data_IF_325772389754
#
_entry.id   IF_325772389754
#
_cell.length_a   1.000
_cell.length_b   1.000
_cell.length_c   1.000
_cell.angle_alpha   90.00
_cell.angle_beta   90.00
_cell.angle_gamma   90.00
#
_symmetry.space_group_name_H-M   'P 1'
#
loop_
_entity.id
_entity.type
_entity.pdbx_description
1 polymer ?
#
# COMPACT_ATOMS: atom_id res chain seq x y z
N UNK A 1 99.63 -25.29 -5.26
CA UNK A 1 99.91 -23.73 -4.19
C UNK A 1 99.04 -23.21 -5.31
N UNK A 2 97.98 -22.70 -4.80
CA UNK A 2 97.16 -21.81 -5.21
C UNK A 2 95.48 -21.70 -5.61
N UNK A 3 94.72 -21.49 -4.52
CA UNK A 3 93.43 -21.59 -4.78
C UNK A 3 93.10 -20.62 -5.80
N UNK A 4 91.80 -20.49 -6.47
CA UNK A 4 91.46 -19.57 -7.40
C UNK A 4 89.89 -19.73 -6.83
N UNK A 5 89.61 -18.41 -6.69
CA UNK A 5 88.20 -18.47 -6.09
C UNK A 5 87.05 -18.10 -7.45
N UNK A 6 86.19 -18.97 -7.52
CA UNK A 6 85.07 -18.49 -8.62
C UNK A 6 84.05 -17.99 -8.00
N UNK A 7 83.80 -16.88 -8.67
CA UNK A 7 82.48 -15.49 -8.44
C UNK A 7 81.33 -16.23 -8.74
N UNK A 8 80.18 -16.07 -7.91
CA UNK A 8 79.05 -16.25 -8.28
C UNK A 8 78.16 -15.33 -8.68
N UNK A 9 78.10 -14.94 -9.98
CA UNK A 9 77.05 -14.16 -10.24
C UNK A 9 75.20 -14.63 -10.16
N UNK A 10 75.06 -14.14 -9.29
CA UNK A 10 72.97 -13.99 -8.86
C UNK A 10 72.82 -13.39 -10.17
N UNK A 11 72.19 -13.74 -10.77
CA UNK A 11 70.59 -13.16 -11.56
C UNK A 11 69.54 -12.81 -10.77
N UNK A 12 69.42 -12.04 -10.26
CA UNK A 12 67.75 -11.84 -10.20
C UNK A 12 66.83 -11.14 -10.87
N UNK A 13 66.01 -12.27 -10.73
CA UNK A 13 65.05 -12.16 -11.82
C UNK A 13 63.78 -11.66 -10.57
N UNK A 14 63.58 -10.70 -11.70
CA UNK A 14 62.20 -9.06 -11.17
C UNK A 14 61.27 -9.78 -11.54
N UNK A 15 60.09 -10.32 -10.85
CA UNK A 15 58.76 -10.55 -10.86
C UNK A 15 57.90 -9.29 -10.53
N UNK A 16 57.44 -8.73 -11.87
CA UNK A 16 57.02 -7.56 -11.96
C UNK A 16 55.41 -8.20 -11.49
N UNK A 17 54.64 -7.83 -10.22
CA UNK A 17 53.69 -8.09 -9.86
C UNK A 17 52.41 -6.70 -11.34
N UNK A 18 51.94 -7.86 -12.14
CA UNK A 18 51.20 -7.02 -12.74
C UNK A 18 49.46 -6.74 -11.88
N UNK A 19 49.14 -5.19 -11.19
CA UNK A 19 47.95 -5.54 -10.67
C UNK A 19 47.27 -4.85 -11.75
N UNK A 20 46.10 -5.99 -12.18
CA UNK A 20 45.43 -5.97 -13.15
C UNK A 20 44.09 -5.23 -12.10
N UNK A 21 44.09 -3.67 -12.42
CA UNK A 21 42.79 -3.37 -11.59
C UNK A 21 41.25 -3.76 -12.75
N UNK A 22 40.66 -4.41 -11.77
CA UNK A 22 39.52 -5.27 -12.38
C UNK A 22 38.63 -3.97 -12.31
N UNK A 23 37.65 -4.02 -14.11
CA UNK A 23 36.71 -3.01 -14.65
C UNK A 23 35.87 -3.15 -13.09
N UNK A 24 35.74 -1.68 -12.35
CA UNK A 24 34.54 -1.37 -11.65
C UNK A 24 33.59 -1.38 -12.11
N UNK A 25 32.65 -2.36 -11.46
CA UNK A 25 31.22 -2.59 -12.15
C UNK A 25 30.82 -1.75 -11.68
N UNK A 26 30.01 -0.85 -12.55
CA UNK A 26 29.02 0.66 -12.03
C UNK A 26 27.99 -0.36 -11.50
N UNK A 27 27.54 -0.19 -10.27
CA UNK A 27 26.29 -1.02 -9.60
C UNK A 27 24.86 0.00 -10.46
N UNK A 28 24.13 -0.49 -11.66
CA UNK A 28 23.52 0.36 -11.48
C UNK A 28 22.39 -0.33 -10.39
N UNK A 29 21.85 0.81 -9.49
CA UNK A 29 21.27 1.05 -8.51
C UNK A 29 19.71 0.09 -8.60
N UNK A 30 19.53 -0.86 -8.86
CA UNK A 30 18.39 -1.74 -9.31
C UNK A 30 18.67 -2.67 -7.85
N UNK A 31 18.77 -2.53 -6.74
CA UNK A 31 18.51 -3.46 -5.29
C UNK A 31 16.95 -4.22 -5.73
N UNK A 32 17.44 -5.44 -5.67
CA UNK A 32 16.20 -6.56 -5.95
C UNK A 32 15.07 -6.64 -4.74
N UNK A 33 13.85 -6.10 -5.09
CA UNK A 33 12.75 -5.93 -3.90
C UNK A 33 12.95 -6.61 -2.51
N UNK A 34 12.87 -5.96 -1.68
CA UNK A 34 13.36 -6.51 -0.09
C UNK A 34 11.78 -7.19 0.39
N UNK A 35 12.39 -7.99 1.13
CA UNK A 35 10.83 -8.80 1.94
C UNK A 35 10.03 -7.99 2.72
N UNK A 36 8.86 -8.14 2.53
CA UNK A 36 8.14 -7.42 3.39
C UNK A 36 8.33 -7.75 4.70
N UNK A 37 8.00 -6.47 5.62
CA UNK A 37 7.73 -6.62 7.06
C UNK A 37 6.69 -7.26 7.70
N UNK A 38 6.36 -8.47 8.71
CA UNK A 38 5.15 -9.40 8.72
C UNK A 38 5.05 -8.99 10.46
N UNK A 39 4.03 -8.54 11.00
CA UNK A 39 3.55 -8.35 12.36
C UNK A 39 2.02 -9.39 12.65
N UNK A 40 2.22 -9.76 13.90
CA UNK A 40 1.09 -11.08 14.43
C UNK A 40 0.01 -9.94 14.65
N UNK A 41 -0.98 -10.05 14.29
CA UNK A 41 -1.95 -9.01 14.84
C UNK A 41 -2.32 -9.20 16.25
N UNK A 42 -2.48 -8.00 17.03
CA UNK A 42 -2.74 -8.06 18.42
C UNK A 42 -4.06 -7.91 18.71
N UNK A 43 -4.47 -8.24 19.56
CA UNK A 43 -5.94 -7.92 20.26
C UNK A 43 -6.47 -8.26 22.10
N UNK A 44 -5.82 -7.12 22.65
CA UNK A 44 -4.98 -7.15 24.04
C UNK A 44 -6.68 -7.39 24.61
N UNK A 45 -7.61 -6.11 24.54
CA UNK A 45 -8.77 -6.62 24.93
C UNK A 45 -9.76 -7.42 24.41
N UNK A 46 -9.19 -8.79 23.88
CA UNK A 46 -9.86 -10.04 23.81
C UNK A 46 -10.35 -10.19 22.13
N UNK A 47 -11.43 -10.77 21.13
CA UNK A 47 -10.95 -10.76 20.12
C UNK A 47 -11.18 -9.83 19.99
N UNK A 48 -10.53 -9.16 18.29
CA UNK A 48 -10.78 -7.74 17.80
C UNK A 48 -11.75 -7.71 16.64
N UNK A 49 -13.07 -8.15 16.68
CA UNK A 49 -13.91 -8.08 15.82
C UNK A 49 -15.34 -7.99 16.62
N UNK A 50 -14.98 -8.52 18.51
CA UNK A 50 -15.81 -8.29 18.92
C UNK A 50 -15.59 -6.90 19.93
N UNK A 51 -14.44 -6.24 19.72
CA UNK A 51 -13.84 -5.17 20.20
C UNK A 51 -14.98 -4.06 19.60
N UNK A 52 -14.80 -4.40 18.28
CA UNK A 52 -15.70 -3.16 17.18
C UNK A 52 -17.18 -3.47 17.10
N UNK A 53 -17.77 -2.28 18.25
CA UNK A 53 -19.98 -2.15 18.25
C UNK A 53 -19.74 -1.65 17.22
N UNK A 54 -20.90 -1.19 16.68
CA UNK A 54 -21.45 0.05 15.97
C UNK A 54 -20.94 1.53 16.83
N UNK A 55 -20.99 1.99 17.68
CA UNK A 55 -20.85 2.94 18.62
C UNK A 55 -19.20 3.06 18.55
N UNK A 56 -18.56 2.08 18.87
CA UNK A 56 -16.84 2.16 18.41
C UNK A 56 -16.57 2.88 17.02
N UNK A 57 -17.12 1.98 16.03
CA UNK A 57 -16.66 2.04 14.86
C UNK A 57 -17.00 3.68 14.55
N UNK A 58 -18.48 4.26 14.72
CA UNK A 58 -18.73 5.90 14.40
C UNK A 58 -17.86 6.30 14.78
N UNK A 59 -17.11 6.39 16.03
CA UNK A 59 -16.45 7.36 17.02
C UNK A 59 -15.12 7.15 17.11
N UNK A 60 -14.78 6.41 16.05
CA UNK A 60 -13.28 5.73 15.67
C UNK A 60 -12.75 7.33 15.08
N UNK A 61 -11.75 7.73 15.32
CA UNK A 61 -11.10 9.02 14.72
C UNK A 61 -11.06 8.85 13.38
N UNK A 62 -11.10 9.86 12.66
CA UNK A 62 -10.46 9.47 11.00
C UNK A 62 -8.38 9.50 11.54
N UNK A 63 -7.78 8.86 11.12
CA UNK A 63 -6.08 8.62 10.73
C UNK A 63 -6.11 10.31 9.75
N UNK A 64 -5.62 10.43 10.37
CA UNK A 64 -5.15 11.88 8.78
C UNK A 64 -4.19 11.32 8.19
N UNK A 65 -4.85 12.07 6.55
CA UNK A 65 -3.94 11.80 6.12
C UNK A 65 -2.53 12.96 6.24
N UNK A 66 -1.52 11.74 5.63
CA UNK A 66 0.19 12.06 6.01
C UNK A 66 -0.31 13.82 5.36
N UNK A 67 -0.08 14.82 6.14
CA UNK A 67 0.78 16.03 5.87
C UNK A 67 1.71 16.30 5.33
N UNK A 68 2.45 16.54 4.40
CA UNK A 68 4.09 16.59 3.69
C UNK A 68 4.42 17.93 4.11
N UNK A 69 4.87 18.64 4.92
CA UNK A 69 4.94 20.12 5.43
C UNK A 69 6.74 20.11 4.58
N UNK A 70 6.98 21.41 4.21
CA UNK A 70 7.80 21.60 3.54
C UNK A 70 9.37 20.87 4.04
N UNK A 71 9.16 20.31 5.45
CA UNK A 71 10.62 20.12 5.95
C UNK A 71 10.82 18.52 5.87
N UNK A 72 10.09 17.62 5.16
CA UNK A 72 9.86 16.45 4.82
C UNK A 72 10.40 15.92 3.84
N UNK A 73 10.60 16.92 2.94
CA UNK A 73 12.16 16.66 1.85
C UNK A 73 13.14 16.26 1.67
N UNK A 74 13.48 15.96 2.85
CA UNK A 74 14.83 15.31 2.67
C UNK A 74 15.32 13.66 2.50
N UNK A 75 14.31 13.23 2.74
CA UNK A 75 14.36 11.72 2.91
C UNK A 75 13.77 10.69 2.11
N UNK A 76 12.76 11.03 1.33
CA UNK A 76 12.42 10.33 -0.01
C UNK A 76 13.46 9.48 -0.41
N UNK A 77 13.48 8.05 -0.47
CA UNK A 77 14.03 7.10 -1.47
C UNK A 77 12.91 6.60 -2.86
N UNK A 78 13.68 6.20 -3.83
CA UNK A 78 12.84 6.31 -5.00
C UNK A 78 12.40 5.33 -4.73
N UNK A 79 10.87 5.04 -5.76
CA UNK A 79 10.45 3.62 -5.62
C UNK A 79 10.86 2.68 -7.16
N UNK A 80 11.00 1.26 -6.53
CA UNK A 80 12.14 0.89 -8.19
C UNK A 80 11.19 0.75 -8.66
N UNK A 81 10.81 1.01 -10.22
CA UNK A 81 9.63 0.96 -10.61
C UNK A 81 10.20 -0.97 -11.40
N UNK A 82 9.07 -1.56 -11.56
CA UNK A 82 8.97 -3.17 -12.45
C UNK A 82 9.62 -2.66 -13.28
N UNK A 83 10.06 -4.08 -13.73
CA UNK A 83 10.32 -3.67 -15.41
C UNK A 83 9.28 -3.66 -16.51
N UNK A 84 7.80 -4.28 -16.04
CA UNK A 84 6.85 -4.53 -16.74
C UNK A 84 5.25 -4.53 -16.00
N UNK A 85 3.98 -4.03 -16.57
CA UNK A 85 2.99 -4.23 -15.91
C UNK A 85 2.49 -5.48 -15.70
N UNK A 86 2.43 -5.68 -14.43
CA UNK A 86 1.93 -6.96 -13.73
C UNK A 86 0.60 -6.48 -13.41
N UNK A 87 -0.74 -7.39 -14.37
CA UNK A 87 -1.78 -7.05 -13.86
C UNK A 87 -2.47 -8.81 -13.28
N UNK A 88 -3.04 -8.86 -11.80
CA UNK A 88 -3.67 -10.18 -11.28
C UNK A 88 -5.12 -9.53 -11.51
N UNK A 89 -6.08 -10.39 -12.35
CA UNK A 89 -7.34 -10.48 -12.39
C UNK A 89 -8.10 -10.23 -11.08
N UNK A 90 -9.15 -9.76 -11.51
CA UNK A 90 -10.94 -9.59 -10.57
C UNK A 90 -11.25 -11.26 -10.09
N UNK A 91 -11.61 -11.45 -9.09
CA UNK A 91 -12.81 -13.06 -9.08
C UNK A 91 -14.07 -12.26 -9.28
N UNK A 92 -14.39 -11.25 -10.33
CA UNK A 92 -15.82 -10.90 -10.94
C UNK A 92 -15.87 -10.91 -11.91
N UNK A 93 -17.36 -11.31 -12.48
CA UNK A 93 -17.53 -11.26 -14.12
C UNK A 93 -17.91 -9.90 -14.72
N UNK A 94 -17.91 -9.89 -15.74
CA UNK A 94 -17.22 -8.66 -16.48
C UNK A 94 -18.49 -7.25 -17.11
N UNK A 95 -18.10 -6.40 -16.74
CA UNK A 95 -19.24 -5.40 -17.96
C UNK A 95 -18.60 -4.11 -17.82
N UNK A 96 -18.65 -3.34 -19.01
CA UNK A 96 -17.98 -2.14 -19.13
C UNK A 96 -18.42 -0.98 -18.86
N UNK A 97 -18.32 0.44 -18.76
CA UNK A 97 -18.26 1.59 -19.40
C UNK A 97 -17.92 2.63 -18.84
N UNK A 98 -17.87 4.28 -19.11
CA UNK A 98 -17.24 5.38 -19.16
C UNK A 98 -16.96 5.80 -17.78
N UNK A 99 -15.68 6.64 -17.53
CA UNK A 99 -15.02 7.51 -16.09
C UNK A 99 -15.83 9.11 -16.52
N UNK A 100 -16.12 9.75 -15.66
CA UNK A 100 -16.29 11.30 -15.49
C UNK A 100 -15.43 11.86 -14.44
N UNK A 101 -14.68 12.68 -15.02
CA UNK A 101 -13.68 13.12 -13.84
C UNK A 101 -14.37 13.95 -12.42
N UNK A 102 -14.40 13.20 -11.24
CA UNK A 102 -15.12 13.78 -10.02
C UNK A 102 -13.82 13.86 -9.28
N UNK A 103 -14.21 15.47 -8.44
CA UNK A 103 -13.61 15.54 -7.64
C UNK A 103 -13.81 14.96 -6.02
N UNK A 104 -14.77 14.73 -5.68
CA UNK A 104 -15.33 14.18 -4.22
C UNK A 104 -16.50 13.81 -4.57
N UNK A 105 -17.02 12.97 -4.15
CA UNK A 105 -18.69 12.79 -4.29
C UNK A 105 -18.79 11.35 -3.81
N UNK A 106 -20.24 10.88 -3.22
CA UNK A 106 -21.00 9.64 -3.22
C UNK A 106 -20.40 9.11 -3.91
N UNK A 107 -20.02 7.62 -3.86
CA UNK A 107 -20.34 6.59 -5.32
C UNK A 107 -21.74 5.95 -4.60
N UNK A 108 -22.31 6.09 -6.05
CA UNK A 108 -24.11 5.85 -6.34
C UNK A 108 -24.35 4.81 -7.29
N UNK A 109 -22.93 4.53 -8.34
CA UNK A 109 -22.66 3.45 -8.89
C UNK A 109 -23.42 2.10 -9.41
N UNK A 110 -23.28 1.47 -7.65
CA UNK A 110 -23.57 0.01 -7.06
C UNK A 110 -22.30 -0.59 -7.48
N UNK A 111 -22.25 -1.82 -7.48
CA UNK A 111 -21.43 -3.05 -8.34
C UNK A 111 -20.26 -3.61 -7.17
N UNK A 112 -19.26 -4.29 -7.47
CA UNK A 112 -18.81 -5.11 -6.27
C UNK A 112 -18.01 -4.26 -5.90
N UNK A 113 -17.43 -3.15 -6.31
CA UNK A 113 -16.02 -2.26 -5.31
C UNK A 113 -17.28 -1.85 -3.94
N UNK A 114 -18.14 -1.72 -3.79
CA UNK A 114 -19.15 -1.28 -2.45
C UNK A 114 -19.16 -2.86 -1.77
N UNK A 115 -19.12 -4.11 -1.99
CA UNK A 115 -19.10 -4.89 -0.78
C UNK A 115 -17.18 -5.19 -0.39
N UNK A 116 -16.22 -4.72 -1.65
CA UNK A 116 -14.95 -5.42 -1.66
C UNK A 116 -13.96 -4.33 -1.20
N UNK A 117 -14.42 -2.93 -1.16
CA UNK A 117 -13.80 -1.86 -0.02
C UNK A 117 -14.31 -1.67 1.12
N UNK A 118 -13.86 -1.16 2.27
CA UNK A 118 -14.73 -0.97 3.50
C UNK A 118 -13.83 -0.19 4.77
N UNK A 119 -14.01 0.01 5.61
CA UNK A 119 -13.42 0.99 6.62
C UNK A 119 -12.13 -0.11 7.16
N UNK A 120 -11.45 0.52 7.68
CA UNK A 120 -10.28 -0.55 8.54
C UNK A 120 -10.70 0.54 10.10
N UNK A 121 -10.79 -0.34 10.91
CA UNK A 121 -10.33 0.08 12.60
C UNK A 121 -9.44 -0.52 13.30
N UNK A 122 -8.90 0.09 13.96
CA UNK A 122 -7.40 0.20 15.02
C UNK A 122 -7.37 0.55 15.89
N UNK A 123 -6.64 0.47 16.94
CA UNK A 123 -5.94 1.40 18.33
C UNK A 123 -4.74 1.30 17.78
N UNK A 124 -4.36 2.95 18.35
CA UNK A 124 -3.57 3.31 17.74
C UNK A 124 -3.12 4.44 19.06
N UNK A 125 -1.74 3.98 19.56
CA UNK A 125 -1.63 5.00 20.51
C UNK A 125 -2.48 5.14 21.96
N UNK A 126 -3.37 3.46 21.96
CA UNK A 126 -4.42 3.56 22.99
C UNK A 126 -6.15 4.37 22.22
N UNK A 127 -5.72 4.71 21.07
CA UNK A 127 -6.98 5.69 20.43
C UNK A 127 -7.65 4.98 19.31
N UNK A 128 -9.23 4.80 19.46
CA UNK A 128 -9.60 4.15 18.19
C UNK A 128 -9.59 4.95 17.22
N UNK A 129 -9.26 4.85 16.01
CA UNK A 129 -8.71 5.12 14.80
C UNK A 129 -9.31 4.33 13.88
N UNK A 130 -9.03 4.95 12.54
CA UNK A 130 -10.16 4.15 10.96
C UNK A 130 -8.86 4.59 10.15
N UNK A 131 -8.89 4.42 9.14
CA UNK A 131 -9.24 4.37 7.45
C UNK A 131 -9.52 3.36 6.56
N UNK A 132 -9.22 3.12 5.37
CA UNK A 132 -10.18 2.27 4.15
C UNK A 132 -9.46 1.34 3.77
N UNK A 133 -9.70 0.40 3.20
CA UNK A 133 -8.71 -0.56 3.00
C UNK A 133 -9.65 -1.27 1.57
N UNK A 134 -9.09 -2.35 0.94
CA UNK A 134 -10.07 -3.05 -0.34
C UNK A 134 -9.34 -5.00 0.12
N UNK A 135 -10.46 -5.38 -0.15
CA UNK A 135 -10.55 -6.77 -0.94
C UNK A 135 -10.14 -7.16 -2.07
N UNK A 136 -8.57 -7.83 -1.54
CA UNK A 136 -8.51 -8.26 -2.97
C UNK A 136 -7.95 -9.93 -3.71
N UNK A 137 -8.49 -10.39 -4.92
CA UNK A 137 -7.71 -11.37 -5.23
C UNK A 137 -6.80 -11.97 -4.81
N UNK A 138 -6.39 -13.21 -4.14
CA UNK A 138 -5.27 -13.69 -3.68
C UNK A 138 -5.74 -15.20 -3.06
N UNK A 139 -3.92 -15.88 -3.33
CA UNK A 139 -4.01 -17.45 -3.05
C UNK A 139 -4.92 -17.68 -1.27
N UNK A 140 -4.80 -17.02 -0.85
CA UNK A 140 -5.42 -17.19 0.53
C UNK A 140 -6.80 -17.32 0.82
N UNK A 141 -7.35 -15.98 -0.32
CA UNK A 141 -8.59 -15.89 -0.54
C UNK A 141 -9.00 -15.08 1.11
N UNK A 142 -7.87 -13.78 1.36
CA UNK A 142 -8.13 -12.98 2.91
C UNK A 142 -7.33 -12.07 2.98
N UNK A 143 -6.93 -11.84 1.72
CA UNK A 143 -5.59 -10.26 1.90
C UNK A 143 -6.50 -9.15 1.25
N UNK A 144 -6.46 -8.22 2.80
CA UNK A 144 -6.44 -6.62 2.42
C UNK A 144 -5.56 -6.00 2.45
N UNK A 145 -5.64 -5.04 0.74
CA UNK A 145 -4.68 -3.96 0.47
C UNK A 145 -5.33 -2.55 1.25
N UNK A 146 -4.16 -1.89 2.14
CA UNK A 146 -4.83 -0.11 2.74
C UNK A 146 -2.90 0.81 2.68
N UNK A 147 -3.09 1.51 3.48
CA UNK A 147 -1.47 1.87 3.29
C UNK A 147 -1.01 1.83 4.68
N UNK A 148 0.36 1.88 4.34
CA UNK A 148 1.64 1.91 5.52
C UNK A 148 1.48 1.90 6.60
N UNK A 149 0.82 3.44 6.35
CA UNK A 149 0.94 3.97 8.04
C UNK A 149 -0.58 3.68 8.94
N UNK A 150 -1.81 2.48 7.81
CA UNK A 150 -2.79 2.13 8.26
C UNK A 150 -2.65 0.72 9.11
N UNK A 151 -0.98 0.10 9.05
CA UNK A 151 -1.06 -0.97 10.17
C UNK A 151 -0.13 -0.53 10.88
N UNK A 152 1.11 0.64 10.65
CA UNK A 152 2.31 0.95 11.70
C UNK A 152 2.47 2.62 11.31
N UNK A 153 2.54 3.38 12.85
CA UNK A 153 2.57 3.93 12.22
C UNK A 153 3.22 5.12 13.29
N UNK A 154 4.29 6.20 13.47
CA UNK A 154 5.53 6.84 14.28
C UNK A 154 5.86 5.94 15.38
N UNK A 155 6.66 4.46 14.30
CA UNK A 155 7.39 3.33 15.36
C UNK A 155 6.34 2.03 15.96
N UNK A 156 5.06 2.66 15.89
CA UNK A 156 3.99 1.46 16.67
C UNK A 156 3.09 1.06 15.82
N UNK A 157 3.03 -0.60 15.60
CA UNK A 157 1.94 -1.56 15.15
C UNK A 157 0.77 -1.21 15.49
N UNK A 158 -0.37 -1.18 14.90
CA UNK A 158 -1.08 -0.89 15.24
C UNK A 158 -2.33 -1.88 15.94
N UNK A 159 -3.14 -2.36 16.65
CA UNK A 159 -3.73 -3.64 17.43
C UNK A 159 -5.00 -3.38 17.19
N UNK A 160 -6.35 -4.13 17.50
CA UNK A 160 -7.73 -4.50 16.94
C UNK A 160 -7.85 -3.98 15.94
N UNK A 161 -6.88 -4.22 14.92
CA UNK A 161 -6.96 -4.01 13.51
C UNK A 161 -8.14 -5.28 12.87
N UNK A 162 -9.16 -4.41 12.20
CA UNK A 162 -10.35 -5.12 11.57
C UNK A 162 -10.68 -4.39 10.45
N UNK A 163 -11.25 -5.30 9.62
CA UNK A 163 -11.73 -4.91 8.20
C UNK A 163 -13.71 -4.97 8.28
N UNK A 164 -14.32 -4.10 8.20
CA UNK A 164 -15.61 -3.98 7.37
C UNK A 164 -15.51 -3.63 6.53
N UNK A 165 -15.73 -4.53 5.73
CA UNK A 165 -15.89 -4.98 3.83
C UNK A 165 -17.73 -4.20 4.02
N UNK A 166 -18.30 -3.18 2.61
CA UNK A 166 -19.20 -2.90 2.38
C UNK A 166 -19.72 -1.80 3.66
N UNK A 167 -19.09 -0.83 4.62
CA UNK A 167 -19.51 -0.27 5.62
C UNK A 167 -20.44 0.98 5.39
N UNK A 168 -21.36 1.40 6.05
CA UNK A 168 -22.51 2.09 6.14
C UNK A 168 -22.76 2.42 7.11
N UNK A 169 -23.13 4.09 7.41
CA UNK A 169 -24.11 4.03 9.12
C UNK A 169 -24.09 3.19 10.16
N UNK A 170 -22.70 3.35 10.29
CA UNK A 170 -22.07 2.12 11.77
C UNK A 170 -22.92 0.35 11.29
N UNK A 171 -22.78 -0.03 10.46
CA UNK A 171 -23.28 -1.18 9.90
C UNK A 171 -22.43 -1.80 9.12
N UNK A 172 -22.25 -3.61 9.64
CA UNK A 172 -20.84 -4.12 8.88
C UNK A 172 -22.13 -5.23 8.15
N UNK A 173 -22.11 -5.29 6.99
CA UNK A 173 -23.67 -5.93 6.32
C UNK A 173 -22.41 -7.49 5.90
N UNK A 174 -21.35 -7.55 5.78
CA UNK A 174 -20.72 -8.40 5.61
C UNK A 174 -19.53 -8.95 6.55
N UNK A 175 -19.94 -8.67 8.05
CA UNK A 175 -18.87 -9.12 9.20
C UNK A 175 -17.98 -8.10 9.14
N UNK A 176 -17.24 -8.38 10.37
CA UNK A 176 -16.21 -7.92 10.86
C UNK A 176 -15.12 -8.83 11.04
N UNK A 177 -13.86 -7.90 10.47
CA UNK A 177 -12.79 -9.28 9.98
C UNK A 177 -11.74 -9.25 10.51
N UNK A 178 -11.21 -9.85 11.52
CA UNK A 178 -9.75 -9.48 12.47
C UNK A 178 -9.11 -9.89 11.76
N UNK A 179 -7.86 -8.87 11.37
CA UNK A 179 -6.65 -9.48 11.53
C UNK A 179 -5.62 -10.81 12.24
N UNK A 180 -5.47 -11.34 10.92
CA UNK A 180 -4.58 -12.32 11.77
C UNK A 180 -2.59 -11.89 11.87
N UNK A 181 -2.63 -11.17 10.91
CA UNK A 181 -1.26 -10.43 10.69
C UNK A 181 -1.56 -9.20 9.89
N UNK A 182 -0.86 -7.90 9.74
CA UNK A 182 -0.22 -6.78 9.39
C UNK A 182 0.82 -7.06 8.92
N UNK A 183 1.14 -6.61 7.46
CA UNK A 183 2.58 -6.21 6.27
C UNK A 183 2.00 -4.80 6.02
N UNK A 184 3.80 -4.48 6.00
CA UNK A 184 4.17 -3.21 5.27
C UNK A 184 5.42 -3.08 4.39
N UNK A 185 5.83 -2.35 3.91
CA UNK A 185 7.23 -2.89 3.66
C UNK A 185 8.27 -2.24 4.14
N UNK A 186 9.44 -2.70 3.81
CA UNK A 186 10.53 -2.81 4.53
C UNK A 186 11.00 -1.11 4.91
N UNK A 187 10.76 -0.26 3.95
CA UNK A 187 10.79 0.89 3.77
C UNK A 187 10.26 1.96 4.62
N UNK A 188 9.20 1.51 4.84
CA UNK A 188 7.62 2.37 5.79
C UNK A 188 7.70 1.50 6.73
N UNK A 189 8.56 0.16 6.92
CA UNK A 189 8.70 -0.18 8.34
C UNK A 189 10.15 0.54 9.19
N UNK A 190 10.89 0.64 7.84
CA UNK A 190 12.30 1.46 8.78
C UNK A 190 12.35 3.15 8.70
N UNK A 191 11.83 4.22 8.04
CA UNK A 191 12.26 5.01 8.40
C UNK A 191 10.15 6.01 7.87
N UNK A 192 9.35 5.19 7.45
CA UNK A 192 7.86 5.84 7.13
C UNK A 192 8.38 6.52 6.06
N UNK A 193 8.62 5.86 4.69
CA UNK A 193 9.24 6.69 3.38
C UNK A 193 8.02 6.78 2.57
N UNK A 194 7.62 7.38 2.23
CA UNK A 194 5.80 8.20 1.34
C UNK A 194 6.37 7.40 0.36
N UNK A 195 7.04 7.01 -0.42
CA UNK A 195 7.08 6.31 -1.60
C UNK A 195 6.66 4.64 -1.46
N UNK A 196 6.69 4.19 0.09
CA UNK A 196 6.26 3.11 0.26
C UNK A 196 5.05 2.74 1.12
N UNK A 197 4.58 3.67 1.61
CA UNK A 197 3.38 3.51 2.12
C UNK A 197 2.34 2.55 1.49
N UNK A 198 2.58 1.65 1.60
CA UNK A 198 1.72 0.68 1.21
C UNK A 198 1.50 -0.53 2.50
N UNK A 199 0.58 -0.97 2.82
CA UNK A 199 0.10 -2.15 4.10
C UNK A 199 -0.81 -3.21 3.30
N UNK A 200 -0.90 -4.42 4.07
CA UNK A 200 -1.61 -5.33 3.70
C UNK A 200 -2.02 -5.68 5.23
N UNK A 201 -3.25 -6.40 5.01
CA UNK A 201 -3.66 -7.46 6.19
C UNK A 201 -4.13 -8.99 5.85
N UNK A 202 -3.77 -10.22 6.33
CA UNK A 202 -4.54 -11.24 6.10
C UNK A 202 -5.21 -11.56 7.01
N UNK A 203 -7.00 -11.56 6.87
CA UNK A 203 -7.78 -11.80 7.57
C UNK A 203 -8.02 -12.68 8.38
N UNK A 204 -8.44 -13.35 9.36
CA UNK A 204 -8.89 -14.50 10.00
C UNK A 204 -10.02 -15.23 9.00
N UNK A 205 -10.36 -16.04 8.96
CA UNK A 205 -11.68 -16.89 8.46
C UNK A 205 -12.72 -15.83 9.93
N UNK A 206 -14.00 -15.73 9.09
CA UNK A 206 -15.39 -15.37 9.99
C UNK A 206 -16.58 -16.34 9.47
N UNK A 207 -17.07 -17.00 10.28
CA UNK A 207 -18.02 -18.86 10.73
C UNK A 207 -17.57 -19.73 9.22
N UNK A 208 -16.36 -19.89 9.79
CA UNK A 208 -15.66 -20.85 8.77
C UNK A 208 -15.26 -20.27 6.98
N UNK A 209 -15.66 -19.18 6.66
CA UNK A 209 -15.54 -18.55 5.33
C UNK A 209 -14.52 -17.82 5.53
N UNK A 210 -13.82 -17.56 4.09
CA UNK A 210 -12.73 -16.66 4.02
C UNK A 210 -13.58 -15.25 3.22
N UNK A 211 -12.55 -14.62 3.18
CA UNK A 211 -13.00 -13.06 2.97
C UNK A 211 -13.81 -12.79 1.60
N UNK A 212 -12.57 -13.10 0.75
CA UNK A 212 -12.79 -12.83 -0.89
C UNK A 212 -14.08 -14.25 -1.20
N UNK A 213 -14.67 -15.12 -0.27
CA UNK A 213 -15.97 -16.26 -0.77
C UNK A 213 -17.07 -15.42 -0.19
N UNK A 214 -16.78 -14.11 0.28
CA UNK A 214 -18.07 -13.13 1.03
C UNK A 214 -18.29 -12.40 0.29
N UNK A 215 -17.50 -11.71 -0.44
CA UNK A 215 -17.47 -9.80 -0.48
C UNK A 215 -16.72 -9.66 -2.31
N UNK A 216 -16.03 -11.19 -2.60
CA UNK A 216 -15.29 -11.30 -4.20
C UNK A 216 -13.97 -10.57 -3.43
N UNK A 217 -13.53 -10.27 -4.47
CA UNK A 217 -11.81 -9.32 -4.84
C UNK A 217 -11.50 -8.65 -5.93
N UNK A 218 -10.90 -7.51 -5.50
CA UNK A 218 -11.11 -6.81 -7.18
C UNK A 218 -9.50 -7.22 -7.29
N UNK A 219 -9.10 -6.85 -8.10
CA UNK A 219 -7.88 -7.16 -9.26
C UNK A 219 -6.53 -6.22 -9.03
N UNK A 220 -5.15 -6.60 -8.98
CA UNK A 220 -4.52 -5.71 -9.26
C UNK A 220 -3.38 -5.61 -10.32
N UNK A 221 -2.93 -4.09 -10.46
CA UNK A 221 -1.91 -3.89 -11.49
C UNK A 221 -0.93 -3.14 -10.58
N UNK A 222 0.73 -3.73 -10.74
CA UNK A 222 1.47 -2.93 -10.36
C UNK A 222 2.17 -2.73 -11.90
N UNK A 223 3.05 -1.87 -11.30
CA UNK A 223 3.87 -0.60 -12.57
C UNK A 223 3.06 -0.39 -13.38
N UNK A 224 1.85 0.49 -13.23
CA UNK A 224 0.52 0.91 -13.64
C UNK A 224 1.36 2.47 -13.95
N UNK A 225 0.91 2.59 -15.68
CA UNK A 225 1.77 3.83 -15.76
C UNK A 225 1.16 5.25 -15.32
N UNK A 226 2.24 5.90 -15.38
CA UNK A 226 1.32 7.73 -14.87
C UNK A 226 0.37 8.15 -16.13
N UNK A 227 0.01 9.30 -15.90
CA UNK A 227 -1.49 9.78 -16.83
C UNK A 227 -2.40 8.40 -17.20
N UNK A 228 -2.31 7.84 -16.49
CA UNK A 228 -3.45 6.93 -16.52
C UNK A 228 -5.55 7.51 -15.98
N UNK A 229 -6.16 7.27 -16.46
CA UNK A 229 -7.24 6.95 -15.61
C UNK A 229 -7.89 6.35 -14.36
N UNK A 230 -8.11 7.11 -13.30
CA UNK A 230 -7.92 6.12 -12.29
C UNK A 230 -9.51 6.37 -11.16
N UNK A 231 -9.63 6.01 -10.61
CA UNK A 231 -10.84 5.97 -9.52
C UNK A 231 -10.08 5.81 -8.48
N UNK A 232 -9.92 6.59 -7.27
CA UNK A 232 -9.91 6.31 -5.94
C UNK A 232 -11.17 6.54 -5.39
N UNK A 233 -11.10 5.59 -4.55
CA UNK A 233 -12.52 5.52 -3.08
C UNK A 233 -11.73 5.70 -1.98
N UNK A 234 -12.86 5.64 -0.39
CA UNK A 234 -12.64 5.79 0.56
C UNK A 234 -13.64 6.55 1.64
N UNK A 235 -13.63 6.31 2.99
CA UNK A 235 -14.52 6.65 4.00
C UNK A 235 -13.50 7.29 4.44
N UNK A 236 -13.58 9.26 3.93
CA UNK A 236 -12.85 9.98 4.59
C UNK A 236 -14.20 10.65 5.88
N UNK A 237 -13.50 11.04 7.26
CA UNK A 237 -13.97 11.11 8.44
C UNK A 237 -14.09 12.22 8.94
N UNK A 238 -12.95 13.11 8.43
CA UNK A 238 -12.37 14.41 8.85
C UNK A 238 -13.59 15.66 7.92
N UNK A 239 -14.04 16.32 8.45
CA UNK A 239 -14.50 17.72 8.04
C UNK A 239 -14.16 17.79 6.46
N UNK A 240 -15.11 18.02 5.37
CA UNK A 240 -16.79 18.22 5.68
C UNK A 240 -17.41 16.64 5.47
N UNK A 241 -16.61 15.57 5.19
CA UNK A 241 -17.06 14.48 5.55
C UNK A 241 -17.51 13.23 6.96
N UNK A 242 -18.28 12.63 7.44
CA UNK A 242 -18.41 12.05 8.53
C UNK A 242 -18.14 10.15 8.57
N UNK A 243 -17.37 9.53 7.85
CA UNK A 243 -16.62 8.26 7.68
C UNK A 243 -17.72 7.39 7.28
N UNK A 244 -19.49 7.74 7.20
CA UNK A 244 -19.89 7.02 6.81
C UNK A 244 -20.74 7.01 5.55
N UNK A 245 -20.17 7.80 4.87
CA UNK A 245 -20.35 7.29 3.31
C UNK A 245 -19.06 6.96 2.51
N UNK A 246 -19.46 6.35 1.64
CA UNK A 246 -18.71 5.62 0.52
C UNK A 246 -18.32 6.66 -0.79
N UNK A 247 -17.05 7.57 -0.37
CA UNK A 247 -16.44 8.49 -1.17
C UNK A 247 -16.00 8.07 -2.53
N UNK A 248 -15.86 8.73 -3.64
CA UNK A 248 -14.92 8.59 -4.59
C UNK A 248 -14.16 9.55 -5.49
N UNK A 249 -13.11 9.78 -6.31
CA UNK A 249 -12.52 10.64 -6.49
C UNK A 249 -12.13 9.80 -8.35
N UNK A 250 -12.36 10.73 -9.00
CA UNK A 250 -11.96 9.71 -10.88
C UNK A 250 -11.18 10.98 -11.40
N UNK A 251 -10.09 10.57 -12.70
CA UNK A 251 -9.80 11.52 -13.26
C UNK A 251 -8.38 10.93 -13.48
N UNK A 252 -7.96 11.69 -14.31
CA UNK A 252 -6.30 11.18 -15.23
C UNK A 252 -5.04 11.66 -13.99
N UNK A 253 -4.86 10.63 -13.62
CA UNK A 253 -3.49 10.29 -12.59
C UNK A 253 -2.30 11.30 -13.38
N UNK A 254 -1.38 12.24 -12.52
CA UNK A 254 -0.12 12.63 -12.94
C UNK A 254 0.86 12.20 -11.77
N UNK A 255 2.33 12.27 -12.35
CA UNK A 255 3.33 11.48 -11.37
C UNK A 255 3.77 12.99 -10.14
N UNK A 256 3.76 12.65 -9.05
CA UNK A 256 4.14 13.57 -8.31
C UNK A 256 5.39 14.69 -8.63
N UNK A 257 5.65 15.83 -8.56
CA UNK A 257 6.52 16.58 -9.48
C UNK A 257 7.06 17.09 -8.00
N UNK A 258 6.72 16.65 -7.39
CA UNK A 258 7.58 17.57 -5.60
C UNK A 258 8.53 16.60 -5.15
N UNK A 259 8.08 15.39 -4.56
CA UNK A 259 8.63 14.62 -3.25
C UNK A 259 9.07 13.47 -3.88
N UNK A 260 7.92 12.66 -4.34
CA UNK A 260 7.98 11.30 -4.47
C UNK A 260 7.95 11.18 -5.64
N UNK A 261 7.97 10.00 -6.27
CA UNK A 261 7.37 9.05 -7.65
C UNK A 261 5.94 8.55 -7.45
N UNK A 262 5.30 8.98 -6.71
CA UNK A 262 4.00 8.83 -6.66
C UNK A 262 2.97 9.11 -7.54
N UNK A 263 1.69 8.40 -7.45
CA UNK A 263 0.24 9.14 -8.49
C UNK A 263 -0.20 9.96 -7.51
N UNK A 264 -0.35 11.07 -8.52
CA UNK A 264 -1.16 12.49 -8.03
C UNK A 264 -2.53 12.54 -8.98
N UNK A 265 -3.79 12.72 -8.12
CA UNK A 265 -5.29 12.68 -8.50
C UNK A 265 -6.00 14.13 -7.93
N UNK A 266 -6.82 14.40 -8.81
CA UNK A 266 -7.21 15.71 -8.24
C UNK A 266 -8.79 14.90 -7.21
N UNK A 267 -8.57 15.50 -5.93
CA UNK A 267 -9.85 14.47 -4.70
C UNK A 267 -9.49 15.55 -3.59
N UNK A 268 -10.69 15.50 -3.05
CA UNK A 268 -10.64 16.43 -1.95
C UNK A 268 -11.15 15.45 -0.39
N UNK A 269 -10.77 13.80 -0.95
CA UNK A 269 -11.20 13.14 0.38
C UNK A 269 -10.40 13.30 1.27
N UNK A 270 -10.55 13.63 2.94
CA UNK A 270 -10.03 13.69 3.94
C UNK A 270 -9.77 12.62 5.22
N UNK A 271 -8.71 12.42 6.10
CA UNK A 271 -8.32 11.74 6.83
C UNK A 271 -9.37 11.00 7.21
N UNK A 272 -9.22 9.53 6.72
CA UNK A 272 -9.91 8.21 7.38
C UNK A 272 -9.88 7.82 5.85
N UNK A 273 -9.71 8.24 4.74
CA UNK A 273 -9.59 7.56 3.49
C UNK A 273 -8.58 7.17 3.13
N UNK A 274 -7.75 7.02 4.38
CA UNK A 274 -6.28 6.49 3.89
C UNK A 274 -6.35 5.37 3.12
N UNK A 275 -5.05 4.15 2.73
CA UNK A 275 -5.70 2.92 2.19
C UNK A 275 -6.95 2.61 1.51
N UNK A 276 -7.81 3.30 0.97
CA UNK A 276 -8.92 3.29 0.11
C UNK A 276 -8.50 3.38 -1.34
N UNK A 277 -8.55 2.09 -2.09
CA UNK A 277 -7.86 1.60 -3.63
C UNK A 277 -8.13 2.93 -3.96
N UNK A 278 -7.01 2.60 -5.23
CA UNK A 278 -7.47 3.59 -7.04
C UNK A 278 -7.50 2.35 -7.75
N UNK A 279 -8.01 2.41 -8.10
CA UNK A 279 -8.58 1.32 -9.90
C UNK A 279 -8.02 2.20 -10.96
N UNK A 280 -7.32 1.40 -11.52
CA UNK A 280 -6.83 1.75 -13.13
C UNK A 280 -8.00 0.55 -13.70
N UNK A 281 -7.80 0.34 -15.21
CA UNK A 281 -9.44 -0.12 -15.92
C UNK A 281 -10.46 -0.50 -15.14
N UNK A 282 -11.57 0.78 -14.56
CA UNK A 282 -12.58 0.18 -13.83
C UNK A 282 -13.45 0.48 -14.53
N UNK A 283 -14.37 -0.42 -14.40
CA UNK A 283 -15.70 -0.48 -14.85
C UNK A 283 -16.67 0.00 -13.92
N UNK A 284 -17.39 1.19 -14.42
CA UNK A 284 -18.20 1.64 -13.60
C UNK A 284 -19.95 0.37 -13.37
N UNK A 285 -20.05 -0.06 -14.22
CA UNK A 285 -21.33 -0.88 -14.47
C UNK A 285 -21.15 -2.13 -13.50
N UNK A 286 -20.05 -2.98 -13.68
CA UNK A 286 -19.95 -3.58 -12.18
C UNK A 286 -19.39 -3.44 -11.18
N UNK A 287 -18.56 -2.55 -11.39
CA UNK A 287 -17.67 -1.97 -9.95
C UNK A 287 -16.43 -2.88 -9.76
N UNK A 288 -15.81 -3.15 -10.57
CA UNK A 288 -14.62 -3.81 -10.72
C UNK A 288 -13.16 -2.96 -11.16
N UNK A 289 -12.18 -3.38 -11.04
CA UNK A 289 -11.32 -2.98 -11.46
C UNK A 289 -9.89 -3.38 -11.03
N UNK A 290 -8.34 -2.75 -11.70
CA UNK A 290 -7.30 -3.06 -11.17
C UNK A 290 -6.83 -1.98 -10.01
N UNK A 291 -6.65 -2.37 -8.53
CA UNK A 291 -6.42 -1.67 -7.79
C UNK A 291 -4.44 -1.45 -8.27
N UNK A 292 -4.09 -0.30 -8.13
CA UNK A 292 -2.49 0.30 -8.75
C UNK A 292 -2.06 1.45 -7.80
N UNK A 293 -2.72 1.92 -6.59
CA UNK A 293 -2.58 2.75 -5.49
C UNK A 293 -3.42 2.05 -4.27
N UNK A 294 -3.20 3.33 -3.72
CA UNK A 294 -3.79 3.46 -2.02
C UNK A 294 -3.90 5.18 -1.66
N UNK A 295 -4.67 5.66 -1.26
CA UNK A 295 -5.13 7.01 -0.69
C UNK A 295 -4.46 6.82 0.31
N UNK A 296 -2.94 7.71 0.50
CA UNK A 296 -2.07 7.83 1.17
C UNK A 296 -1.75 9.58 1.89
N UNK A 297 -1.27 10.95 1.04
CA UNK A 297 -1.17 12.12 1.57
C UNK A 297 -1.14 12.69 0.72
N UNK A 298 -1.73 14.14 1.50
CA UNK A 298 -1.63 14.94 0.51
C UNK A 298 -0.46 16.22 1.26
N UNK A 299 -0.05 17.51 0.37
CA UNK A 299 0.43 18.58 0.01
C UNK A 299 -0.53 19.48 0.84
N UNK A 300 0.23 20.03 2.41
CA UNK A 300 -0.68 21.61 2.80
C UNK A 300 -0.71 22.49 1.56
N UNK A 301 0.06 23.19 0.97
CA UNK A 301 -0.11 23.67 -0.10
C UNK A 301 -0.98 23.55 -1.29
N UNK A 302 -1.23 22.25 -1.49
CA UNK A 302 -1.95 21.87 -3.01
C UNK A 302 -2.92 21.17 -2.24
N UNK A 303 -4.31 21.61 -1.86
CA UNK A 303 -5.74 21.43 -0.99
C UNK A 303 -6.17 20.85 -2.53
N UNK A 304 -6.69 19.55 -2.07
CA UNK A 304 -7.92 19.13 -3.73
C UNK A 304 -6.82 18.21 -4.26
N UNK A 305 -5.37 17.96 -3.69
CA UNK A 305 -4.84 16.67 -4.61
C UNK A 305 -4.54 15.68 -3.36
N UNK A 306 -4.91 14.19 -3.72
CA UNK A 306 -4.63 13.05 -3.13
C UNK A 306 -3.14 12.83 -3.78
N UNK A 307 -2.14 12.12 -3.22
CA UNK A 307 -1.58 10.96 -3.61
C UNK A 307 -1.69 9.58 -2.94
N UNK A 308 -1.09 9.05 -3.62
CA UNK A 308 -0.68 7.30 -3.34
C UNK A 308 0.48 6.83 -4.31
N UNK A 309 0.90 5.81 -3.27
CA UNK A 309 1.95 5.44 -3.90
C UNK A 309 1.75 4.05 -4.92
N UNK A 310 3.35 4.57 -5.50
CA UNK A 310 3.66 3.91 -6.73
C UNK A 310 3.49 2.15 -6.75
N UNK A 311 2.71 1.28 -6.92
CA UNK A 311 3.00 -0.09 -7.09
C UNK A 311 3.52 -0.69 -7.71
N UNK A 312 5.03 -0.36 -7.44
CA UNK A 312 6.49 -0.96 -7.99
C UNK A 312 6.62 -2.40 -7.70
N UNK A 313 7.80 -2.83 -7.69
CA UNK A 313 8.24 -3.96 -7.13
C UNK A 313 8.04 -4.60 -5.50
N UNK A 314 8.17 -3.53 -4.57
CA UNK A 314 8.18 -3.70 -3.69
C UNK A 314 6.79 -3.80 -2.90
N UNK A 315 5.59 -2.92 -3.39
CA UNK A 315 4.01 -3.67 -3.38
C UNK A 315 3.79 -4.43 -3.44
N UNK A 316 4.64 -5.28 -4.79
CA UNK A 316 4.27 -6.39 -5.57
C UNK A 316 4.59 -7.26 -4.54
N UNK A 317 6.13 -7.07 -4.06
CA UNK A 317 6.66 -8.49 -3.13
C UNK A 317 5.87 -8.63 -1.75
N UNK A 318 5.34 -6.95 -1.45
CA UNK A 318 4.49 -7.34 -0.66
C UNK A 318 2.94 -8.35 -0.14
N UNK A 319 2.58 -7.97 -1.47
CA UNK A 319 1.14 -8.41 -2.21
C UNK A 319 1.46 -9.93 -2.33
N UNK A 320 2.25 -10.47 -2.49
CA UNK A 320 2.84 -11.62 -3.16
C UNK A 320 3.34 -12.34 -1.29
N UNK A 321 4.03 -11.79 -0.51
CA UNK A 321 3.77 -12.18 0.70
C UNK A 321 2.57 -12.32 1.93
N UNK A 322 2.00 -11.27 1.62
CA UNK A 322 0.60 -11.29 2.11
C UNK A 322 -0.47 -12.74 1.79
N UNK A 323 -0.25 -12.94 0.31
CA UNK A 323 -1.23 -14.01 -0.19
C UNK A 323 -0.97 -15.45 0.38
N UNK A 324 0.68 -15.44 0.49
CA UNK A 324 0.96 -16.68 0.80
C UNK A 324 0.97 -17.30 2.12
N UNK A 325 0.42 -16.35 3.29
CA UNK A 325 0.06 -16.19 4.08
C UNK A 325 -1.16 -17.11 5.17
#
# INVERSE_FOLDING_TARGET
MRKGAGALVAVGALLGLVVQAAPASADSGGGAPRSAVQHAAEAPDGPAAGYWTADRMRKAAPLDLLDIGSRAVERAGKAVPGAEELKVPPVLPDAGTKALPEGGGPWTGGGDVVQTSGRVFFTFDGRNASCSGNAVTSANASTVITAGHCVKYQGSWHTNWTFVPGYHDGQAPHGRWAADKTLTTPQWEASEDMNFDVGAAVVKPLDGKKLTDVVGGQGLSFNAPYNSTMYAFGFPAADPYDGEKFIYCSGTTFKDFLLTDDHGLSCDMTGGSSGGPWFTEFDEASGTGLQASVNSFGYVFLPGTMFGPYFGADAQTLYETAQAG
#
